data_IF_791320502816
#
_entry.id   IF_791320502816
#
_cell.length_a   1.000
_cell.length_b   1.000
_cell.length_c   1.000
_cell.angle_alpha   90.00
_cell.angle_beta   90.00
_cell.angle_gamma   90.00
#
_symmetry.space_group_name_H-M   'P 1'
#
loop_
_entity.id
_entity.type
_entity.pdbx_description
1 polymer ?
#
# COMPACT_ATOMS: atom_id res chain seq x y z
N UNK A 1 43.78 -9.89 -17.28
CA UNK A 1 42.74 -10.89 -17.08
C UNK A 1 41.85 -10.76 -16.81
N UNK A 2 40.72 -11.02 -17.26
CA UNK A 2 39.29 -10.50 -17.31
C UNK A 2 38.84 -11.25 -16.16
N UNK A 3 38.41 -10.34 -15.35
CA UNK A 3 37.36 -10.79 -14.12
C UNK A 3 36.38 -11.45 -14.20
N UNK A 4 36.70 -12.82 -14.00
CA UNK A 4 34.82 -13.39 -13.92
C UNK A 4 34.14 -12.89 -12.99
N UNK A 5 32.79 -13.00 -13.27
CA UNK A 5 31.51 -12.61 -12.28
C UNK A 5 31.30 -13.28 -11.39
N UNK A 6 30.96 -13.62 -10.02
CA UNK A 6 30.99 -13.91 -9.00
C UNK A 6 29.36 -14.53 -8.78
N UNK A 7 28.51 -13.42 -9.43
CA UNK A 7 27.25 -13.60 -8.86
C UNK A 7 26.51 -14.46 -10.17
N UNK A 8 25.17 -14.76 -9.65
CA UNK A 8 24.40 -15.84 -10.20
C UNK A 8 23.87 -15.48 -11.37
N UNK A 9 23.59 -15.72 -12.15
CA UNK A 9 22.32 -15.27 -13.53
C UNK A 9 20.96 -14.97 -12.25
N UNK A 10 20.51 -13.27 -12.45
CA UNK A 10 19.06 -13.23 -12.21
C UNK A 10 18.11 -12.71 -13.02
N UNK A 11 17.00 -13.89 -13.11
CA UNK A 11 15.89 -13.72 -13.87
C UNK A 11 14.74 -12.62 -12.95
N UNK A 12 14.58 -11.94 -13.34
CA UNK A 12 13.87 -10.81 -12.73
C UNK A 12 12.11 -10.97 -13.25
N UNK A 13 11.54 -12.01 -12.44
CA UNK A 13 9.88 -11.74 -12.64
C UNK A 13 9.13 -10.60 -12.78
N UNK A 14 8.20 -10.98 -13.93
CA UNK A 14 7.75 -9.59 -14.54
C UNK A 14 5.67 -9.51 -13.52
N UNK A 15 6.12 -10.01 -12.27
CA UNK A 15 4.44 -9.99 -11.51
C UNK A 15 4.67 -8.53 -11.30
N UNK A 16 3.27 -7.78 -10.92
CA UNK A 16 3.47 -6.51 -10.35
C UNK A 16 3.43 -6.37 -8.77
N UNK A 17 4.09 -5.71 -8.40
CA UNK A 17 4.52 -5.75 -7.07
C UNK A 17 3.33 -5.35 -6.00
N UNK A 18 3.26 -5.19 -5.03
CA UNK A 18 1.95 -4.78 -4.08
C UNK A 18 2.16 -3.30 -4.28
N UNK A 19 3.34 -2.60 -3.88
CA UNK A 19 3.38 -1.15 -3.87
C UNK A 19 3.11 -0.65 -5.38
N UNK A 20 3.45 -1.54 -6.69
CA UNK A 20 3.17 -0.75 -7.45
C UNK A 20 1.70 -0.76 -7.78
N UNK A 21 0.89 -1.27 -7.76
CA UNK A 21 -0.36 -1.83 -7.55
C UNK A 21 -0.77 -0.38 -6.94
N UNK A 22 -0.44 -0.26 -5.63
CA UNK A 22 -0.95 0.74 -4.82
C UNK A 22 -0.43 2.23 -5.36
N UNK A 23 0.59 2.25 -5.59
CA UNK A 23 1.28 3.54 -6.31
C UNK A 23 0.32 4.24 -7.58
N UNK A 24 -0.09 3.11 -8.89
CA UNK A 24 -1.17 3.20 -9.34
C UNK A 24 -2.41 3.79 -8.77
N UNK A 25 -2.84 2.85 -7.29
CA UNK A 25 -4.23 3.54 -7.13
C UNK A 25 -3.97 4.89 -6.58
N UNK A 26 -2.60 5.43 -6.10
CA UNK A 26 -2.57 6.95 -5.46
C UNK A 26 -2.44 7.66 -6.42
N UNK A 27 -2.06 7.35 -8.02
CA UNK A 27 -2.38 8.50 -8.50
C UNK A 27 -3.19 8.51 -9.42
N UNK A 28 -4.07 7.80 -9.56
CA UNK A 28 -5.81 7.83 -9.27
C UNK A 28 -6.08 8.27 -8.93
N UNK A 29 -6.16 8.50 -7.61
CA UNK A 29 -6.93 9.54 -6.52
C UNK A 29 -6.64 10.95 -7.14
N UNK A 30 -5.18 11.29 -7.52
CA UNK A 30 -4.78 12.33 -7.90
C UNK A 30 -5.40 12.69 -8.88
N UNK A 31 -5.64 12.30 -9.91
CA UNK A 31 -6.36 12.34 -11.30
C UNK A 31 -8.52 12.44 -11.25
N UNK A 32 -8.48 11.67 -10.16
CA UNK A 32 -9.82 11.82 -9.97
C UNK A 32 -10.44 13.20 -8.98
N UNK A 33 -9.49 13.52 -8.22
CA UNK A 33 -9.74 14.71 -7.67
C UNK A 33 -8.96 16.19 -7.96
N UNK A 34 -8.49 15.97 -8.99
CA UNK A 34 -7.49 17.56 -9.93
C UNK A 34 -6.48 17.84 -9.53
N UNK A 35 -5.56 16.44 -9.02
CA UNK A 35 -4.14 17.25 -7.51
C UNK A 35 -5.49 17.73 -6.35
N UNK A 36 -6.47 18.05 -6.11
CA UNK A 36 -6.97 18.06 -4.67
C UNK A 36 -6.30 17.24 -3.54
N UNK A 37 -6.34 16.35 -3.98
CA UNK A 37 -5.84 15.05 -2.73
C UNK A 37 -4.79 14.14 -3.61
N UNK A 38 -3.75 13.92 -2.90
CA UNK A 38 -2.87 12.96 -3.02
C UNK A 38 -2.69 11.47 -2.70
N UNK A 39 -2.52 10.43 -3.11
CA UNK A 39 -2.37 9.33 -2.82
C UNK A 39 -0.58 9.87 -1.72
N UNK A 40 -0.16 9.08 -1.02
CA UNK A 40 1.01 9.11 -0.30
C UNK A 40 1.03 7.74 0.07
N UNK A 41 2.00 7.13 -0.24
CA UNK A 41 2.65 5.60 0.19
C UNK A 41 3.92 6.07 0.76
N UNK A 42 4.02 5.46 2.47
CA UNK A 42 5.11 5.62 3.12
C UNK A 42 5.58 4.48 3.47
N UNK A 43 6.65 4.07 3.14
CA UNK A 43 7.68 2.79 3.28
C UNK A 43 8.42 2.87 4.59
N UNK A 44 8.10 1.66 5.60
CA UNK A 44 9.04 1.44 6.18
C UNK A 44 9.38 -0.07 6.66
N UNK A 45 10.81 -0.24 7.39
CA UNK A 45 11.28 -1.61 7.33
C UNK A 45 10.78 -1.81 8.84
N UNK A 46 10.09 -3.33 9.00
CA UNK A 46 10.08 -4.32 10.37
C UNK A 46 11.10 -5.18 10.67
N UNK A 47 11.84 -5.07 11.15
CA UNK A 47 12.13 -6.22 11.72
C UNK A 47 11.81 -7.70 12.31
N UNK A 48 10.14 -7.17 12.92
CA UNK A 48 9.78 -8.11 13.63
C UNK A 48 8.11 -7.90 12.93
N UNK A 49 7.60 -9.40 12.66
CA UNK A 49 5.90 -9.81 12.26
C UNK A 49 4.89 -9.01 13.34
N UNK A 50 3.91 -8.68 12.38
CA UNK A 50 1.93 -8.76 13.68
C UNK A 50 2.27 -10.25 13.59
N UNK A 51 2.10 -11.06 14.75
CA UNK A 51 1.99 -12.05 15.40
C UNK A 51 1.20 -13.20 14.03
N UNK A 52 0.06 -12.46 13.48
CA UNK A 52 -0.29 -13.10 12.50
C UNK A 52 -0.07 -14.21 11.24
N UNK A 53 0.90 -13.84 11.17
CA UNK A 53 1.29 -14.42 9.89
C UNK A 53 2.41 -15.18 9.85
N UNK A 54 3.36 -15.39 11.39
CA UNK A 54 3.76 -16.43 11.92
C UNK A 54 3.68 -17.77 11.97
N UNK A 55 2.40 -18.37 11.61
CA UNK A 55 1.92 -19.55 10.99
C UNK A 55 1.94 -20.21 9.89
N UNK A 56 2.97 -19.11 9.37
CA UNK A 56 3.15 -19.64 7.79
C UNK A 56 4.12 -20.07 7.45
N UNK A 57 5.16 -19.65 8.32
CA UNK A 57 6.74 -19.28 8.36
C UNK A 57 7.08 -20.72 9.01
N UNK A 58 8.09 -21.43 7.67
CA UNK A 58 8.84 -22.35 8.58
C UNK A 58 10.43 -20.90 8.39
N UNK A 59 10.90 -21.29 9.76
CA UNK A 59 12.24 -20.50 10.56
C UNK A 59 12.83 -19.86 9.43
N UNK A 60 12.51 -18.28 9.75
CA UNK A 60 13.67 -16.79 9.97
C UNK A 60 13.41 -15.93 10.11
N UNK A 61 13.96 -15.11 10.76
CA UNK A 61 13.92 -13.63 10.62
C UNK A 61 13.79 -12.90 9.70
N UNK A 62 12.74 -12.89 8.79
CA UNK A 62 12.37 -12.54 7.92
C UNK A 62 12.63 -10.59 8.01
N UNK A 63 13.36 -9.98 7.49
CA UNK A 63 13.00 -8.41 7.23
C UNK A 63 11.50 -7.97 6.62
N UNK A 64 10.75 -7.14 6.80
CA UNK A 64 9.41 -7.18 6.05
C UNK A 64 9.24 -5.48 5.81
N UNK A 65 8.81 -5.20 4.80
CA UNK A 65 8.40 -4.51 4.48
C UNK A 65 6.62 -4.03 4.35
N UNK A 66 6.57 -2.68 5.49
CA UNK A 66 5.47 -2.32 5.52
C UNK A 66 4.85 -0.93 4.47
N UNK A 67 4.07 -0.88 3.94
CA UNK A 67 3.20 0.03 3.05
C UNK A 67 2.25 0.77 3.65
N UNK A 68 2.29 2.08 4.10
CA UNK A 68 1.07 2.77 4.81
C UNK A 68 0.48 3.70 3.46
N UNK A 69 -0.60 3.26 3.08
CA UNK A 69 -1.30 4.19 2.36
C UNK A 69 -2.06 5.27 2.63
N UNK A 70 -1.57 6.94 2.83
CA UNK A 70 -2.29 8.09 3.21
C UNK A 70 -3.02 8.56 2.21
N UNK A 71 -4.48 9.20 2.51
CA UNK A 71 -5.31 10.13 1.42
C UNK A 71 -4.34 11.50 2.19
N UNK A 72 -3.54 12.20 1.44
CA UNK A 72 -2.99 13.44 1.72
C UNK A 72 -3.83 14.52 1.22
N UNK A 73 -4.34 15.83 2.00
CA UNK A 73 -4.47 16.81 1.31
C UNK A 73 -3.99 18.02 1.64
N UNK A 74 -2.63 18.56 0.68
CA UNK A 74 -2.21 19.69 0.73
C UNK A 74 -2.45 20.44 1.65
N UNK A 75 -3.70 21.35 1.27
CA UNK A 75 -4.32 22.68 1.42
C UNK A 75 -4.91 22.73 2.61
N UNK A 76 -4.71 21.50 3.37
CA UNK A 76 -4.95 21.16 4.39
C UNK A 76 -3.93 21.31 5.83
N UNK A 77 -3.16 21.79 5.57
CA UNK A 77 -1.71 22.03 5.77
C UNK A 77 -1.24 20.34 6.24
N UNK A 78 -1.36 19.85 5.18
CA UNK A 78 -0.80 18.60 4.96
C UNK A 78 -1.27 17.57 5.63
N UNK A 79 -2.73 17.51 6.18
CA UNK A 79 -3.63 16.62 6.70
C UNK A 79 -3.35 14.89 5.81
N UNK A 80 -3.10 14.25 6.78
CA UNK A 80 -2.83 12.73 6.36
C UNK A 80 -3.64 11.78 6.84
N UNK A 81 -4.85 11.17 6.13
CA UNK A 81 -5.37 10.07 6.74
C UNK A 81 -5.03 8.90 6.34
N UNK A 82 -5.10 7.78 6.86
CA UNK A 82 -4.72 6.63 6.94
C UNK A 82 -5.63 5.93 6.40
N UNK A 83 -5.64 5.14 4.70
CA UNK A 83 -6.18 4.45 4.59
C UNK A 83 -6.07 2.93 4.81
N UNK A 84 -5.57 2.79 4.67
CA UNK A 84 -4.82 1.05 4.68
C UNK A 84 -3.57 1.02 4.54
N UNK A 85 -2.93 -0.29 5.59
CA UNK A 85 -1.44 -0.62 5.66
C UNK A 85 -1.53 -1.78 4.75
N UNK A 86 -0.61 -2.26 4.08
CA UNK A 86 0.13 -3.40 3.47
C UNK A 86 1.23 -4.30 4.11
N UNK A 87 1.48 -5.54 4.32
CA UNK A 87 2.81 -5.75 5.17
C UNK A 87 3.55 -7.17 4.18
N UNK A 88 4.37 -7.06 3.71
CA UNK A 88 4.68 -8.52 2.55
C UNK A 88 6.13 -8.38 2.86
N UNK A 89 6.35 -9.76 3.03
CA UNK A 89 8.25 -10.21 3.07
C UNK A 89 8.74 -9.66 2.20
N UNK A 90 10.41 -9.04 2.22
CA UNK A 90 10.87 -9.26 1.02
C UNK A 90 11.92 -9.84 0.01
N UNK A 91 11.58 -11.03 0.76
CA UNK A 91 12.12 -12.14 -0.18
C UNK A 91 10.71 -12.95 -1.12
N UNK A 92 9.43 -12.50 -0.53
CA UNK A 92 8.32 -13.02 -1.72
C UNK A 92 7.27 -11.52 -1.60
N UNK A 93 6.72 -12.08 -3.16
CA UNK A 93 6.08 -11.04 -3.93
C UNK A 93 4.57 -10.99 -3.03
N UNK A 94 4.13 -12.04 -2.62
CA UNK A 94 2.82 -12.61 -2.38
C UNK A 94 3.47 -13.84 -1.38
N UNK A 95 2.18 -13.80 0.06
CA UNK A 95 1.82 -13.67 0.40
C UNK A 95 1.86 -11.86 0.90
N UNK A 96 0.84 -11.42 0.81
CA UNK A 96 0.75 -9.90 1.69
C UNK A 96 -0.53 -9.93 2.60
N UNK A 97 -0.16 -9.10 3.96
CA UNK A 97 -0.96 -8.97 5.00
C UNK A 97 -1.82 -7.23 4.89
N UNK A 98 -3.15 -7.27 4.54
CA UNK A 98 -3.67 -5.30 4.27
C UNK A 98 -4.30 -5.63 5.57
N UNK A 99 -4.29 -4.66 6.12
CA UNK A 99 -5.11 -3.67 7.36
C UNK A 99 -5.77 -2.23 6.70
N UNK A 100 -7.13 -2.48 7.04
CA UNK A 100 -7.93 -1.15 6.92
C UNK A 100 -9.24 -1.07 7.91
N UNK A 101 -8.77 0.07 8.73
CA UNK A 101 -10.34 0.13 9.86
C UNK A 101 -11.79 0.06 9.09
N UNK A 102 -11.24 0.83 7.65
CA UNK A 102 -12.54 0.89 6.77
C UNK A 102 -13.20 -0.78 6.38
N UNK A 103 -13.95 -0.91 6.45
CA UNK A 103 -14.90 -2.29 6.61
C UNK A 103 -14.32 -3.36 7.60
N UNK A 104 -13.39 -3.11 8.45
CA UNK A 104 -12.91 -3.75 9.42
C UNK A 104 -11.87 -5.36 8.36
N UNK A 105 -11.08 -4.71 7.69
CA UNK A 105 -10.48 -5.32 7.11
C UNK A 105 -9.00 -5.71 7.29
N UNK A 106 -8.82 -7.07 8.03
CA UNK A 106 -7.77 -7.62 8.40
C UNK A 106 -8.05 -8.62 7.73
N UNK A 107 -7.24 -8.85 6.51
CA UNK A 107 -6.95 -9.83 5.38
C UNK A 107 -5.71 -10.20 5.31
N UNK A 108 -4.74 -11.24 4.48
CA UNK A 108 -4.04 -12.26 3.75
C UNK A 108 -4.27 -12.62 2.39
N UNK A 109 -3.57 -12.21 1.50
CA UNK A 109 -3.52 -12.10 0.16
C UNK A 109 -2.15 -13.00 -0.37
N UNK A 110 -2.96 -13.63 -1.18
CA UNK A 110 -1.51 -14.79 -2.05
C UNK A 110 -1.66 -14.40 -3.60
N UNK A 111 -1.97 -13.27 -4.01
CA UNK A 111 -2.03 -13.18 -5.35
C UNK A 111 -2.50 -11.56 -5.37
N UNK A 112 -2.07 -11.27 -7.23
CA UNK A 112 -2.23 -9.78 -6.93
C UNK A 112 -4.10 -9.79 -7.50
N UNK A 113 -4.50 -10.73 -8.28
CA UNK A 113 -6.07 -10.98 -8.34
C UNK A 113 -6.69 -10.83 -6.68
N UNK A 114 -6.26 -11.67 -5.52
CA UNK A 114 -6.98 -11.51 -4.43
C UNK A 114 -6.41 -9.69 -3.65
N UNK A 115 -5.25 -9.43 -4.03
CA UNK A 115 -4.85 -8.04 -3.59
C UNK A 115 -5.96 -6.99 -4.10
N UNK A 116 -6.28 -6.94 -5.55
CA UNK A 116 -7.20 -6.09 -6.24
C UNK A 116 -8.57 -5.95 -5.93
N UNK A 117 -9.16 -7.47 -5.49
CA UNK A 117 -10.45 -7.55 -4.73
C UNK A 117 -10.23 -6.69 -3.02
N UNK A 118 -9.59 -7.09 -2.67
CA UNK A 118 -9.19 -6.48 -1.26
C UNK A 118 -9.24 -4.57 -1.33
N UNK A 119 -8.53 -4.40 -2.08
CA UNK A 119 -8.23 -2.73 -2.58
C UNK A 119 -9.79 -2.50 -2.87
N UNK A 120 -10.77 -3.39 -3.64
CA UNK A 120 -11.81 -3.22 -4.37
C UNK A 120 -12.88 -2.85 -3.34
N UNK A 121 -12.95 -3.48 -2.00
CA UNK A 121 -13.45 -3.34 -1.03
C UNK A 121 -12.85 -1.75 0.01
N UNK A 122 -11.96 -1.61 -0.16
CA UNK A 122 -11.70 -0.05 0.56
C UNK A 122 -11.93 0.76 -0.38
N UNK A 123 -10.91 0.95 -1.04
CA UNK A 123 -10.97 1.97 -2.25
C UNK A 123 -12.59 2.36 -2.16
N UNK A 124 -13.21 1.25 -2.81
CA UNK A 124 -15.19 1.44 -3.47
C UNK A 124 -16.10 1.46 -2.20
N UNK A 125 -15.10 1.68 -0.99
CA UNK A 125 -15.87 1.29 0.32
C UNK A 125 -17.07 3.30 0.56
N UNK A 126 -18.50 3.14 1.01
CA UNK A 126 -19.15 4.18 0.92
C UNK A 126 -18.09 5.38 2.19
N UNK A 127 -17.87 4.64 3.38
CA UNK A 127 -16.95 5.12 3.75
C UNK A 127 -15.76 6.25 3.43
N UNK A 128 -14.79 5.75 2.50
CA UNK A 128 -14.14 6.10 2.21
C UNK A 128 -14.23 7.21 0.82
N UNK A 129 -15.50 7.27 -0.04
CA UNK A 129 -15.84 8.16 -0.64
C UNK A 129 -16.60 8.79 0.24
N UNK A 130 -16.85 9.23 1.28
CA UNK A 130 -17.36 10.48 2.35
C UNK A 130 -16.26 11.15 2.39
N UNK A 131 -14.38 10.37 2.88
CA UNK A 131 -13.61 10.93 3.33
C UNK A 131 -13.34 11.61 1.95
N UNK A 132 -12.87 11.20 1.32
CA UNK A 132 -12.74 12.06 0.00
C UNK A 132 -13.62 13.31 -0.55
N UNK A 133 -14.94 13.10 -0.09
CA UNK A 133 -15.49 13.98 -0.43
C UNK A 133 -15.62 15.29 0.38
N UNK A 134 -15.62 14.88 1.44
CA UNK A 134 -15.31 15.69 2.99
C UNK A 134 -13.77 16.63 2.92
N UNK A 135 -12.89 15.72 2.49
CA UNK A 135 -11.72 16.27 2.51
C UNK A 135 -11.39 17.49 1.19
N UNK A 136 -11.65 17.09 0.09
CA UNK A 136 -11.99 17.99 -1.38
C UNK A 136 -12.88 18.83 -0.75
N UNK A 137 -13.93 18.88 -0.47
CA UNK A 137 -14.78 20.27 0.22
C UNK A 137 -14.26 20.97 0.92
N UNK A 138 -13.35 20.85 2.10
CA UNK A 138 -12.32 21.22 3.16
C UNK A 138 -11.61 21.98 2.52
N UNK A 139 -10.98 21.53 1.69
CA UNK A 139 -9.81 22.06 0.37
C UNK A 139 -10.16 23.22 -0.41
N UNK A 140 -11.43 23.18 -0.79
CA UNK A 140 -12.09 23.65 -1.76
C UNK A 140 -11.96 25.65 -0.68
N UNK A 141 -12.81 25.46 0.47
CA UNK A 141 -13.15 26.59 1.50
C UNK A 141 -11.83 27.19 2.01
N UNK A 142 -10.35 26.60 1.90
CA UNK A 142 -9.39 27.26 2.18
C UNK A 142 -8.72 27.43 1.22
N UNK A 143 -8.84 27.22 -0.08
CA UNK A 143 -8.55 28.35 -1.49
C UNK A 143 -8.92 29.54 -1.28
N UNK A 144 -10.87 29.80 -0.84
CA UNK A 144 -10.98 31.10 -1.14
C UNK A 144 -10.89 32.47 -0.28
#
# INVERSE_FOLDING_TARGET
METKSLWPKIEVDKRELPFSILKKQSDLLSDLTNGCLCGEIVSANKKDFSSSLREYQTTSTFDYRVYSFYILANELSDYRYLLLTLEHNVLEIYPAKIKSEIGGIDRIVYSEEELLEVLSLVLGNSVTKEIIETLVLQSREICF
#
